data_IF_713164942618
#
_entry.id   IF_713164942618
#
_cell.length_a   1.000
_cell.length_b   1.000
_cell.length_c   1.000
_cell.angle_alpha   90.00
_cell.angle_beta   90.00
_cell.angle_gamma   90.00
#
_symmetry.space_group_name_H-M   'P 1'
#
loop_
_entity.id
_entity.type
_entity.pdbx_description
1 polymer ?
#
# COMPACT_ATOMS: atom_id res chain seq x y z
N UNK A 1 -6.00 -3.35 13.93
CA UNK A 1 -5.19 -2.37 13.33
C UNK A 1 -5.20 -3.21 12.07
N UNK A 2 -4.97 -2.84 10.77
CA UNK A 2 -4.72 -3.48 9.73
C UNK A 2 -3.05 -3.55 9.05
N UNK A 3 -2.34 -3.08 9.92
CA UNK A 3 -0.81 -3.27 10.00
C UNK A 3 -0.57 -4.54 10.36
N UNK A 4 0.75 -4.92 9.98
CA UNK A 4 0.96 -6.57 9.69
C UNK A 4 2.67 -6.52 9.88
N UNK A 5 3.06 -7.01 11.09
CA UNK A 5 4.81 -7.41 11.04
C UNK A 5 5.05 -8.39 10.12
N UNK A 6 5.80 -8.77 9.35
CA UNK A 6 6.26 -9.52 8.84
C UNK A 6 8.20 -10.21 8.91
N UNK A 7 8.30 -11.18 9.17
CA UNK A 7 9.56 -11.15 9.92
C UNK A 7 10.68 -9.92 10.36
N UNK A 8 10.24 -9.45 11.21
CA UNK A 8 10.85 -8.46 11.89
C UNK A 8 10.31 -6.94 11.00
N UNK A 9 9.60 -7.10 9.30
CA UNK A 9 9.62 -6.10 9.32
C UNK A 9 8.56 -5.58 9.57
N UNK A 10 8.13 -3.67 9.79
CA UNK A 10 6.97 -3.37 10.23
C UNK A 10 6.66 -2.59 9.41
N UNK A 11 5.09 -1.89 8.60
CA UNK A 11 5.00 -0.85 7.71
C UNK A 11 4.76 0.22 8.62
N UNK A 12 5.83 1.12 7.91
CA UNK A 12 6.25 2.43 8.09
C UNK A 12 5.23 3.55 7.74
N UNK A 13 4.16 4.57 8.61
CA UNK A 13 3.15 5.50 8.20
C UNK A 13 3.73 6.51 8.36
N UNK A 14 3.64 7.96 7.59
CA UNK A 14 3.34 9.03 8.09
C UNK A 14 2.06 9.35 8.85
N UNK A 15 3.29 9.98 9.88
CA UNK A 15 1.94 10.70 11.12
C UNK A 15 1.03 11.42 10.24
N UNK A 16 1.48 12.30 9.38
CA UNK A 16 -0.09 12.72 8.26
C UNK A 16 -0.73 12.09 7.27
N UNK A 17 -0.73 10.55 7.98
CA UNK A 17 -1.64 10.07 6.79
C UNK A 17 -2.84 10.15 6.62
N UNK A 18 -3.63 10.53 5.42
CA UNK A 18 -5.09 11.09 5.25
C UNK A 18 -5.97 9.73 6.08
N UNK A 19 -5.47 8.68 5.32
CA UNK A 19 -6.84 7.40 5.87
C UNK A 19 -6.59 6.12 5.00
N UNK A 20 -6.04 5.23 5.99
CA UNK A 20 -6.29 3.71 5.72
C UNK A 20 -7.43 3.30 6.34
N UNK A 21 -8.10 2.40 5.58
CA UNK A 21 -9.23 1.58 5.28
C UNK A 21 -9.31 0.59 6.59
N UNK A 22 -10.23 0.40 7.37
CA UNK A 22 -9.84 -1.06 9.04
C UNK A 22 -9.96 -2.44 8.10
N UNK A 23 -10.23 -2.25 7.18
CA UNK A 23 -10.30 -3.69 6.21
C UNK A 23 -8.99 -3.66 4.75
N UNK A 24 -8.38 -2.44 4.98
CA UNK A 24 -6.98 -2.86 4.05
C UNK A 24 -5.96 -4.07 4.95
N UNK A 25 -5.41 -4.22 4.34
CA UNK A 25 -4.12 -5.17 4.44
C UNK A 25 -2.81 -4.80 4.15
N UNK A 26 -2.06 -4.17 5.19
CA UNK A 26 -0.64 -3.91 5.10
C UNK A 26 0.02 -4.49 5.47
N UNK A 27 1.21 -5.45 5.16
CA UNK A 27 2.23 -6.35 5.38
C UNK A 27 3.38 -6.13 5.21
N UNK A 28 4.15 -6.01 6.42
CA UNK A 28 5.62 -6.04 6.02
C UNK A 28 6.56 -4.96 5.24
N UNK A 29 7.21 -4.86 4.21
CA UNK A 29 7.65 -3.17 4.17
C UNK A 29 7.15 -2.71 3.43
N UNK A 30 6.47 -1.75 4.15
CA UNK A 30 5.46 -0.96 3.41
C UNK A 30 6.35 0.45 3.91
N UNK A 31 5.97 1.79 2.94
CA UNK A 31 6.01 2.96 3.35
C UNK A 31 5.17 3.70 3.17
N UNK A 32 4.31 4.14 3.55
CA UNK A 32 3.77 5.02 2.78
C UNK A 32 3.33 6.57 3.67
N UNK A 33 3.51 8.09 2.30
CA UNK A 33 3.93 8.95 2.85
C UNK A 33 2.44 10.04 3.08
N UNK A 34 2.83 11.05 3.86
CA UNK A 34 1.63 12.23 4.23
C UNK A 34 0.40 12.28 3.03
N UNK A 35 -0.87 12.13 3.79
CA UNK A 35 -1.89 12.99 3.01
C UNK A 35 -2.10 11.51 1.82
N UNK A 36 -1.57 10.43 2.45
CA UNK A 36 -2.07 9.08 1.08
C UNK A 36 -3.24 8.82 1.88
N UNK A 37 -4.15 7.66 1.25
CA UNK A 37 -4.91 7.21 1.47
C UNK A 37 -4.94 5.54 1.10
N UNK A 38 -5.46 4.33 1.60
CA UNK A 38 -5.54 3.03 1.48
C UNK A 38 -7.24 3.21 1.68
N UNK A 39 -7.40 2.30 0.72
CA UNK A 39 -8.83 2.74 0.54
C UNK A 39 -9.29 0.75 1.24
N UNK A 40 -10.94 0.49 0.81
CA UNK A 40 -11.29 -0.53 1.51
C UNK A 40 -10.91 -1.82 0.57
N UNK A 41 -10.68 -3.02 1.62
CA UNK A 41 -10.20 -3.96 0.82
C UNK A 41 -8.72 -4.51 -0.01
N UNK A 42 -8.14 -2.87 -0.04
CA UNK A 42 -6.70 -3.04 -0.79
C UNK A 42 -5.57 -4.30 0.15
N UNK A 43 -4.73 -4.71 -0.58
CA UNK A 43 -3.48 -5.48 0.02
C UNK A 43 -2.37 -5.30 -0.74
N UNK A 44 -1.28 -4.88 0.49
CA UNK A 44 -0.44 -3.97 0.26
C UNK A 44 0.76 -5.14 0.76
N UNK A 45 1.61 -5.94 0.28
CA UNK A 45 2.58 -7.06 0.89
C UNK A 45 3.58 -6.74 0.66
N UNK A 46 4.11 -6.52 1.34
CA UNK A 46 5.76 -6.26 1.01
C UNK A 46 6.68 -7.43 2.07
N UNK A 47 6.47 -8.65 1.24
CA UNK A 47 6.93 -9.49 1.94
C UNK A 47 8.37 -9.85 1.42
N UNK A 48 8.56 -9.41 0.11
CA UNK A 48 9.82 -9.43 -0.64
C UNK A 48 10.90 -8.28 -0.97
N UNK A 49 10.18 -7.34 -0.93
CA UNK A 49 10.94 -6.03 -1.48
C UNK A 49 9.81 -4.97 -1.03
N UNK A 50 10.45 -3.49 -0.78
CA UNK A 50 9.81 -2.58 -0.28
C UNK A 50 8.65 -2.10 -1.09
N UNK A 51 7.10 -1.41 -0.69
CA UNK A 51 6.57 -1.34 -1.39
C UNK A 51 6.59 0.71 -0.74
N UNK A 52 6.80 1.15 -1.60
CA UNK A 52 6.94 2.58 -0.60
C UNK A 52 5.98 3.71 -1.87
N UNK A 53 4.91 3.64 -0.96
CA UNK A 53 3.80 4.97 -1.65
C UNK A 53 4.25 6.49 -0.76
N UNK A 54 4.15 7.43 -2.40
CA UNK A 54 4.80 8.39 -1.90
C UNK A 54 3.71 9.51 -1.07
N UNK A 55 3.79 10.75 -1.51
CA UNK A 55 2.96 11.63 -0.80
C UNK A 55 1.31 12.00 -1.63
N UNK A 56 0.39 12.11 -1.01
CA UNK A 56 -0.58 12.29 -1.35
C UNK A 56 -1.09 11.50 -2.79
N UNK A 57 -0.90 10.29 -2.78
CA UNK A 57 -1.49 9.17 -3.44
C UNK A 57 -2.34 8.26 -3.22
N UNK A 58 -3.02 7.74 -3.50
CA UNK A 58 -4.12 6.90 -2.99
C UNK A 58 -4.34 5.58 -3.52
N UNK A 59 -4.31 4.51 -2.33
CA UNK A 59 -4.77 3.05 -3.41
C UNK A 59 -6.23 3.10 -2.70
N UNK A 60 -6.38 2.70 -4.17
CA UNK A 60 -8.37 2.52 -4.20
C UNK A 60 -8.94 1.24 -3.84
N UNK A 61 -9.91 0.93 -3.46
CA UNK A 61 -10.85 -0.34 -3.25
C UNK A 61 -9.87 -1.35 -4.33
N UNK A 62 -9.82 -2.32 -3.00
CA UNK A 62 -9.49 -3.97 -3.32
C UNK A 62 -7.99 -3.76 -4.53
N UNK A 63 -7.41 -2.56 -4.81
CA UNK A 63 -6.33 -2.76 -5.33
C UNK A 63 -5.04 -3.82 -4.67
N UNK A 64 -4.06 -4.48 -5.17
CA UNK A 64 -3.55 -5.47 -4.63
C UNK A 64 -1.98 -5.11 -4.58
N UNK A 65 -0.80 -5.05 -4.44
CA UNK A 65 0.52 -4.11 -4.59
C UNK A 65 1.12 -5.70 -3.59
N UNK A 66 2.01 -6.05 -4.78
CA UNK A 66 3.02 -6.92 -3.89
C UNK A 66 4.54 -7.07 -4.93
N UNK A 67 5.36 -7.71 -4.45
CA UNK A 67 6.63 -7.54 -4.59
C UNK A 67 7.30 -8.65 -5.11
N UNK A 68 8.41 -8.64 -5.97
CA UNK A 68 8.86 -10.19 -5.99
C UNK A 68 10.25 -9.80 -5.84
N UNK A 69 11.33 -10.62 -5.29
CA UNK A 69 12.22 -10.64 -4.56
C UNK A 69 13.12 -9.80 -5.53
N UNK A 70 14.33 -8.42 -5.58
CA UNK A 70 14.78 -7.97 -6.24
C UNK A 70 14.32 -6.35 -7.32
N UNK A 71 13.01 -6.25 -6.60
CA UNK A 71 11.95 -5.82 -7.43
C UNK A 71 10.91 -5.23 -6.55
N UNK A 72 11.02 -3.70 -5.77
CA UNK A 72 10.60 -2.75 -4.76
C UNK A 72 9.42 -2.17 -5.99
N UNK A 73 8.47 -2.21 -5.16
CA UNK A 73 7.73 -0.87 -5.92
C UNK A 73 7.61 0.27 -5.53
N UNK A 74 7.71 1.06 -6.15
CA UNK A 74 7.78 2.85 -5.95
C UNK A 74 6.40 3.06 -6.82
N UNK A 75 5.76 4.26 -6.34
CA UNK A 75 4.28 4.68 -6.22
C UNK A 75 4.87 6.39 -6.26
N UNK A 76 5.16 6.66 -6.90
CA UNK A 76 5.00 8.59 -6.92
C UNK A 76 4.04 9.02 -6.01
N UNK A 77 4.70 10.33 -5.67
CA UNK A 77 3.72 11.69 -5.33
C UNK A 77 2.54 11.45 -6.08
N UNK A 78 1.32 12.01 -5.24
CA UNK A 78 0.26 12.45 -6.75
C UNK A 78 -0.16 11.30 -7.12
N UNK A 79 -0.51 10.31 -7.37
CA UNK A 79 -0.69 9.04 -7.81
C UNK A 79 -1.98 8.52 -7.24
N UNK A 80 -2.37 7.66 -8.68
CA UNK A 80 -3.78 6.80 -8.14
C UNK A 80 -3.75 5.37 -8.73
N UNK A 81 -3.38 4.35 -7.29
CA UNK A 81 -3.61 2.98 -8.27
C UNK A 81 -5.26 2.60 -8.02
N UNK A 82 -5.46 2.24 -9.13
CA UNK A 82 -6.90 1.99 -8.69
C UNK A 82 -6.67 -0.09 -8.89
N UNK A 83 -8.38 -0.15 -8.74
CA UNK A 83 -8.23 -1.90 -8.63
C UNK A 83 -7.99 -2.10 -10.39
N UNK A 84 -7.69 -2.83 -10.87
CA UNK A 84 -7.82 -4.02 -12.17
C UNK A 84 -8.73 -4.69 -12.83
N UNK A 85 -9.56 -4.25 -13.47
CA UNK A 85 -10.65 -5.32 -13.76
C UNK A 85 -10.65 -5.31 -15.42
N UNK A 86 -10.66 -6.56 -15.55
CA UNK A 86 -10.91 -7.06 -17.22
C UNK A 86 -11.74 -5.87 -17.66
N UNK A 87 -11.64 -5.89 -18.88
CA UNK A 87 -12.60 -5.02 -19.85
C UNK A 87 -14.45 -5.44 -19.69
N UNK A 88 -14.24 -6.72 -19.59
CA UNK A 88 -16.08 -7.10 -19.62
C UNK A 88 -16.72 -7.38 -17.80
N UNK A 89 -15.61 -6.51 -17.01
CA UNK A 89 -16.27 -6.21 -15.82
C UNK A 89 -17.23 -4.53 -15.75
#
# INVERSE_FOLDING_TARGET
MPLYDLENHAPSIDRQIGWIAPDAQIVGKIRIGKESSVWFGAVLRGDNELIEIGARSNIQDHAILHTDPGFPLIVGDDCSVGSRHPPWL
#
